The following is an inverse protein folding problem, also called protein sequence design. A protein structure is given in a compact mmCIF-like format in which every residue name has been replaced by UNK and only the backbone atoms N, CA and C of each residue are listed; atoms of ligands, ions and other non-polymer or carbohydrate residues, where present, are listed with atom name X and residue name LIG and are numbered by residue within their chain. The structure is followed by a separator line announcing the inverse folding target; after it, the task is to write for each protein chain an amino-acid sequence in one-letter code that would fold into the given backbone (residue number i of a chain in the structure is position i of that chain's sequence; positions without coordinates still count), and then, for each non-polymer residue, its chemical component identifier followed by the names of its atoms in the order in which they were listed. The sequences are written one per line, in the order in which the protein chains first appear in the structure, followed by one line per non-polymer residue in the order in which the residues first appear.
data_IF_174033460742
#
_entry.id   IF_174033460742
#
_cell.length_a   1.000
_cell.length_b   1.000
_cell.length_c   1.000
_cell.angle_alpha   90.00
_cell.angle_beta   90.00
_cell.angle_gamma   90.00
#
_symmetry.space_group_name_H-M   'P 1'
#
loop_
_entity.id
_entity.type
_entity.pdbx_description
1 polymer ?
#
# COMPACT_ATOMS: atom_id res chain seq x y z
N UNK A 1 2.69 23.45 -18.79
CA UNK A 1 1.09 22.98 -18.95
C UNK A 1 0.78 23.56 -17.49
N UNK A 2 -0.54 24.13 -17.47
CA UNK A 2 -1.24 24.21 -16.35
C UNK A 2 -2.39 22.62 -16.37
N UNK A 3 -1.92 21.87 -15.05
CA UNK A 3 -2.17 20.20 -15.33
C UNK A 3 -3.55 20.29 -15.30
N UNK A 4 -4.05 19.41 -16.24
CA UNK A 4 -5.33 18.80 -16.38
C UNK A 4 -6.50 19.04 -15.12
N UNK A 5 -5.31 18.76 -13.93
CA UNK A 5 -6.38 17.98 -12.87
C UNK A 5 -6.13 19.00 -11.35
N UNK A 6 -5.31 20.25 -11.35
CA UNK A 6 -4.98 21.44 -10.58
C UNK A 6 -4.51 20.81 -8.85
N UNK A 7 -4.05 20.07 -8.99
CA UNK A 7 -3.07 19.70 -7.68
C UNK A 7 -2.50 20.46 -7.05
N UNK A 8 -2.32 21.69 -6.40
CA UNK A 8 -1.06 22.54 -5.53
C UNK A 8 -0.14 21.63 -5.66
N UNK A 9 0.93 22.13 -6.44
CA UNK A 9 2.80 20.74 -6.12
C UNK A 9 2.83 20.98 -3.97
N UNK A 10 2.35 22.20 -3.50
CA UNK A 10 2.79 21.59 -2.49
C UNK A 10 2.06 20.64 -1.21
N UNK A 11 0.80 20.26 -2.39
CA UNK A 11 0.05 19.20 -2.17
C UNK A 11 0.56 17.78 -2.34
N UNK A 12 1.42 17.57 -3.33
CA UNK A 12 1.85 16.75 -3.87
C UNK A 12 3.03 15.92 -2.77
N UNK A 13 3.13 14.66 -2.50
CA UNK A 13 4.51 14.94 -1.60
C UNK A 13 4.64 13.35 -3.05
N UNK A 14 6.28 13.30 -2.97
CA UNK A 14 6.51 12.24 -4.27
C UNK A 14 7.99 11.23 -3.38
N UNK A 15 7.85 10.19 -3.09
CA UNK A 15 8.57 9.42 -2.58
C UNK A 15 9.31 8.41 -3.59
N UNK A 16 10.70 8.28 -3.86
CA UNK A 16 11.69 7.31 -5.08
C UNK A 16 13.17 6.89 -4.20
N UNK A 17 13.26 6.02 -4.72
CA UNK A 17 14.11 4.95 -4.17
C UNK A 17 15.62 5.13 -4.60
N UNK A 18 15.56 6.29 -6.13
CA UNK A 18 17.13 6.89 -6.05
C UNK A 18 17.36 8.07 -5.47
N UNK A 19 16.66 8.27 -4.35
CA UNK A 19 16.95 9.75 -3.88
C UNK A 19 17.54 9.70 -2.62
N UNK A 20 18.62 10.87 -2.55
CA UNK A 20 19.93 10.93 -1.75
C UNK A 20 19.18 11.26 -0.54
N UNK A 21 18.03 11.82 -0.18
CA UNK A 21 17.65 12.26 0.71
C UNK A 21 16.49 10.98 1.15
N UNK A 22 17.01 10.38 2.54
CA UNK A 22 16.46 9.14 2.79
C UNK A 22 15.25 9.81 3.40
N UNK A 23 14.49 10.78 3.62
CA UNK A 23 13.23 11.08 4.39
C UNK A 23 12.05 10.67 3.42
N UNK A 24 12.44 10.67 2.29
CA UNK A 24 11.81 10.56 0.62
C UNK A 24 11.80 9.55 0.23
N UNK A 25 12.83 8.14 0.55
CA UNK A 25 12.82 6.77 0.24
C UNK A 25 11.82 6.43 0.70
N UNK A 26 10.96 5.34 -0.23
CA UNK A 26 9.83 4.99 -0.34
C UNK A 26 9.88 3.53 1.03
N UNK A 27 10.48 3.83 1.87
CA UNK A 27 10.49 2.79 2.82
C UNK A 27 8.82 3.00 3.99
N UNK A 28 8.94 1.39 4.44
CA UNK A 28 7.89 1.10 5.10
C UNK A 28 7.09 2.55 6.43
N UNK A 29 8.16 2.89 7.05
CA UNK A 29 7.83 3.62 8.01
C UNK A 29 7.52 5.68 7.26
N UNK A 30 7.97 5.42 5.87
CA UNK A 30 7.68 6.83 5.37
C UNK A 30 6.83 6.39 4.82
N UNK A 31 6.17 5.26 3.90
CA UNK A 31 5.08 5.49 3.19
C UNK A 31 3.86 5.65 4.03
N UNK A 32 3.77 5.22 5.36
CA UNK A 32 2.91 5.01 6.63
C UNK A 32 2.54 6.16 7.01
N UNK A 33 3.83 7.31 6.85
CA UNK A 33 3.51 8.90 8.13
C UNK A 33 2.68 9.32 6.54
N UNK A 34 3.63 9.13 5.76
CA UNK A 34 2.73 10.10 4.47
C UNK A 34 1.23 9.84 3.92
N UNK A 35 0.97 8.11 4.04
CA UNK A 35 -0.57 7.56 3.75
C UNK A 35 -1.24 7.98 4.91
N UNK A 36 -0.63 8.17 6.41
CA UNK A 36 -1.79 8.93 7.10
C UNK A 36 -2.26 10.88 6.90
N UNK A 37 -0.77 11.31 7.00
CA UNK A 37 -0.96 12.34 6.41
C UNK A 37 -1.75 12.78 5.33
N UNK A 38 -1.70 12.20 4.15
CA UNK A 38 -3.02 12.34 2.92
C UNK A 38 -4.45 11.53 3.11
N UNK A 39 -4.64 10.93 4.37
CA UNK A 39 -6.06 10.77 4.65
C UNK A 39 -6.08 11.47 5.87
N UNK A 40 -5.37 12.46 6.56
CA UNK A 40 -5.70 13.20 7.65
C UNK A 40 -6.71 14.73 7.70
N UNK A 41 -7.39 15.11 8.35
CA UNK A 41 -8.18 16.06 8.40
C UNK A 41 -9.31 16.53 7.37
N UNK A 42 -9.19 15.14 6.32
CA UNK A 42 -10.17 15.27 5.13
C UNK A 42 -11.24 15.27 5.22
N UNK A 43 -12.12 16.32 4.38
CA UNK A 43 -13.72 17.23 4.85
C UNK A 43 -14.26 16.16 3.79
N UNK A 44 -15.76 16.36 3.51
CA UNK A 44 -16.70 16.11 2.39
C UNK A 44 -16.02 17.25 1.78
N UNK A 45 -16.29 16.54 0.20
CA UNK A 45 -15.96 17.66 -0.88
C UNK A 45 -14.37 17.29 -1.81
N UNK A 46 -13.30 16.78 -0.62
CA UNK A 46 -11.49 16.76 -1.08
C UNK A 46 -12.03 15.59 -1.82
N UNK A 47 -10.62 16.15 -2.40
CA UNK A 47 -10.27 14.99 -3.35
C UNK A 47 -8.71 14.45 -3.25
N UNK A 48 -8.73 13.09 -2.94
CA UNK A 48 -7.39 12.78 -2.70
C UNK A 48 -6.97 11.68 -3.70
N UNK A 49 -5.42 11.44 -4.22
CA UNK A 49 -4.82 10.78 -5.07
C UNK A 49 -3.69 10.02 -4.56
N UNK A 50 -4.01 8.65 -4.28
CA UNK A 50 -2.24 7.60 -4.36
C UNK A 50 -2.41 6.90 -5.00
N UNK A 51 -1.07 7.17 -5.76
CA UNK A 51 -0.20 6.60 -6.89
C UNK A 51 0.93 5.46 -6.29
N UNK A 52 0.88 4.57 -6.30
CA UNK A 52 1.96 3.56 -6.60
C UNK A 52 2.42 2.81 -7.42
N UNK A 53 3.73 2.73 -8.03
CA UNK A 53 4.66 2.00 -9.11
C UNK A 53 5.48 1.34 -8.36
N UNK A 54 5.69 -0.20 -8.34
CA UNK A 54 6.33 -0.90 -7.74
C UNK A 54 6.29 -2.09 -8.03
N UNK A 55 6.58 -3.36 -6.75
CA UNK A 55 6.24 -4.63 -6.61
C UNK A 55 5.37 -4.93 -5.62
N UNK A 56 4.03 -5.99 -6.10
CA UNK A 56 3.55 -6.65 -4.98
C UNK A 56 3.43 -7.88 -5.07
N UNK A 57 3.35 -8.52 -3.31
CA UNK A 57 3.06 -9.67 -3.56
C UNK A 57 1.94 -10.45 -2.61
N UNK A 58 1.54 -11.66 -3.24
CA UNK A 58 0.55 -12.55 -2.34
C UNK A 58 1.20 -13.18 -1.34
N UNK A 59 1.17 -12.52 -0.07
CA UNK A 59 1.39 -13.60 1.24
C UNK A 59 0.05 -14.12 1.84
N UNK A 60 -0.08 -15.37 2.39
CA UNK A 60 -0.66 -15.71 2.98
C UNK A 60 -1.42 -15.07 4.32
N UNK A 61 -2.41 -15.07 3.93
CA UNK A 61 -3.05 -14.71 4.95
C UNK A 61 -5.02 -15.21 4.97
N UNK A 62 -5.36 -16.09 5.79
CA UNK A 62 -6.58 -16.46 6.13
C UNK A 62 -7.65 -15.27 5.97
N UNK A 63 -7.80 -14.66 6.30
CA UNK A 63 -8.62 -13.54 6.34
C UNK A 63 -9.41 -13.30 5.30
N UNK A 64 -9.27 -13.63 3.54
CA UNK A 64 -9.69 -12.85 2.25
C UNK A 64 -10.29 -14.18 1.98
N UNK A 65 -10.77 -14.05 1.04
CA UNK A 65 -11.75 -14.94 0.40
C UNK A 65 -11.29 -15.98 -0.38
N UNK A 66 -9.95 -15.88 -0.47
CA UNK A 66 -9.35 -16.62 -1.31
C UNK A 66 -7.63 -16.96 -0.55
N UNK A 67 -7.73 -16.74 0.76
CA UNK A 67 -6.77 -17.18 1.62
C UNK A 67 -5.15 -15.93 1.36
N UNK A 68 -5.23 -15.27 0.35
CA UNK A 68 -3.97 -14.29 0.49
C UNK A 68 -3.95 -13.11 0.45
N UNK A 69 -3.22 -12.29 1.31
CA UNK A 69 -3.36 -11.05 1.20
C UNK A 69 -2.40 -10.49 -0.03
N UNK A 70 -2.40 -8.90 -0.23
CA UNK A 70 -1.65 -8.63 -0.77
C UNK A 70 -1.08 -7.46 -0.37
N UNK A 71 0.33 -7.45 -0.63
CA UNK A 71 1.41 -7.06 0.11
C UNK A 71 2.12 -5.93 -0.60
N UNK A 72 2.29 -4.89 -0.60
CA UNK A 72 3.52 -3.78 -1.15
C UNK A 72 4.86 -3.68 -0.78
N UNK A 73 5.44 -3.98 -1.51
CA UNK A 73 7.37 -4.12 -0.94
C UNK A 73 7.86 -2.63 -1.32
N UNK A 74 8.52 -2.26 -0.02
CA UNK A 74 8.97 -1.35 0.42
C UNK A 74 10.61 -0.92 0.13
N UNK A 75 11.09 0.07 -0.08
CA UNK A 75 12.43 0.26 0.09
C UNK A 75 13.01 -0.20 1.15
N UNK A 76 14.52 -1.09 0.91
CA UNK A 76 14.98 -1.55 1.77
C UNK A 76 14.60 -3.14 2.57
N UNK A 77 13.66 -3.61 1.90
CA UNK A 77 12.68 -4.53 2.21
C UNK A 77 14.51 -5.45 2.47
N UNK A 78 14.05 -7.38 2.73
CA UNK A 78 15.35 -8.14 2.82
C UNK A 78 14.72 -8.90 1.87
N UNK A 79 14.14 -8.81 0.87
CA UNK A 79 14.08 -9.81 -0.31
C UNK A 79 12.73 -10.17 -0.30
N UNK A 80 11.93 -11.16 -1.26
CA UNK A 80 11.01 -10.96 -2.08
C UNK A 80 10.43 -12.10 -0.67
N UNK A 81 9.02 -12.36 -0.65
CA UNK A 81 8.14 -13.17 0.43
C UNK A 81 8.32 -14.27 0.23
N UNK A 82 9.51 -15.15 -0.82
CA UNK A 82 9.31 -16.30 -0.99
C UNK A 82 10.76 -17.32 -0.09
N UNK A 83 10.39 -18.50 0.15
CA UNK A 83 11.43 -19.45 0.79
C UNK A 83 12.53 -20.27 -0.28
N UNK A 84 13.56 -20.35 0.17
CA UNK A 84 14.19 -21.31 -0.65
C UNK A 84 13.98 -22.21 -2.20
N UNK A 85 12.32 -22.60 -2.09
CA UNK A 85 11.72 -23.50 -3.01
C UNK A 85 10.95 -22.56 -3.69
N UNK A 86 10.85 -21.35 -3.54
CA UNK A 86 9.98 -20.55 -4.19
C UNK A 86 8.82 -20.48 -3.91
N UNK A 87 8.18 -20.90 -2.49
CA UNK A 87 6.91 -21.60 -2.10
C UNK A 87 6.52 -19.86 -0.97
N UNK A 88 5.50 -19.38 -1.57
CA UNK A 88 5.29 -18.07 -0.60
C UNK A 88 5.58 -18.61 0.88
N UNK A 89 5.61 -17.33 1.55
CA UNK A 89 5.99 -17.49 3.09
C UNK A 89 4.65 -17.57 3.82
N UNK A 90 4.60 -18.16 4.89
CA UNK A 90 3.07 -18.11 5.54
C UNK A 90 3.68 -17.64 7.03
N UNK A 91 3.49 -17.02 7.84
CA UNK A 91 3.49 -16.07 8.64
C UNK A 91 3.21 -16.73 10.03
N UNK A 92 2.05 -17.33 9.99
CA UNK A 92 1.53 -18.37 11.11
C UNK A 92 2.40 -19.51 10.92
N UNK A 93 2.41 -19.69 10.07
CA UNK A 93 3.62 -21.37 10.33
C UNK A 93 4.69 -21.40 9.90
N UNK A 94 5.57 -20.72 9.95
CA UNK A 94 7.26 -20.45 9.93
C UNK A 94 7.33 -20.89 11.21
N UNK A 95 8.52 -21.26 11.43
CA UNK A 95 9.37 -21.16 12.66
C UNK A 95 9.80 -19.70 13.54
N UNK A 96 9.85 -19.02 14.80
CA UNK A 96 10.20 -17.88 15.05
C UNK A 96 11.36 -17.76 14.47
N UNK A 97 12.61 -18.47 14.33
CA UNK A 97 13.85 -18.27 14.09
C UNK A 97 14.31 -18.88 12.85
N UNK A 98 13.32 -18.86 12.03
CA UNK A 98 12.91 -19.06 10.82
C UNK A 98 13.82 -17.35 9.88
N UNK A 99 15.58 -17.89 8.78
CA UNK A 99 15.98 -16.70 8.51
C UNK A 99 14.96 -16.23 7.53
N UNK A 100 14.03 -16.74 7.04
CA UNK A 100 13.26 -16.02 5.74
C UNK A 100 12.10 -15.13 6.50
N UNK A 101 12.02 -15.30 7.80
CA UNK A 101 11.39 -14.23 8.34
C UNK A 101 11.26 -12.90 8.38
N UNK A 102 12.29 -11.87 8.31
CA UNK A 102 13.15 -11.23 7.56
C UNK A 102 12.30 -10.57 6.66
N UNK A 103 12.02 -10.95 5.83
CA UNK A 103 11.66 -10.88 4.28
C UNK A 103 10.27 -10.63 4.55
N UNK A 104 9.67 -10.78 5.64
CA UNK A 104 8.28 -9.88 5.97
C UNK A 104 8.28 -8.72 6.45
N UNK A 105 9.25 -8.40 6.78
CA UNK A 105 9.70 -6.75 7.18
C UNK A 105 9.63 -5.91 6.23
N UNK A 106 8.94 -5.09 6.81
CA UNK A 106 9.10 -3.28 5.52
C UNK A 106 7.79 -4.04 4.37
N UNK A 107 6.72 -4.64 4.33
CA UNK A 107 5.81 -4.75 3.89
C UNK A 107 4.56 -4.34 4.14
N UNK A 108 3.64 -3.72 3.31
CA UNK A 108 2.60 -3.07 3.89
C UNK A 108 1.85 -3.39 2.99
N UNK A 109 0.65 -4.20 4.50
CA UNK A 109 -0.35 -5.13 3.81
C UNK A 109 -1.54 -4.29 3.24
N UNK A 110 -2.64 -4.91 2.43
CA UNK A 110 -3.81 -4.52 2.12
C UNK A 110 -4.58 -3.83 3.60
N UNK A 111 -4.98 -4.66 4.42
CA UNK A 111 -6.06 -4.46 5.28
C UNK A 111 -5.29 -3.18 5.99
N UNK A 112 -3.74 -2.76 6.03
CA UNK A 112 -3.22 -1.93 6.72
C UNK A 112 -3.41 -0.11 5.74
N UNK A 113 -3.39 -0.23 4.75
CA UNK A 113 -4.06 0.10 3.55
C UNK A 113 -5.02 0.73 3.66
N UNK A 114 -6.31 -0.21 3.59
CA UNK A 114 -7.48 0.29 3.59
C UNK A 114 -7.84 0.68 5.02
N UNK A 115 -7.10 0.76 6.52
CA UNK A 115 -7.53 0.90 7.17
C UNK A 115 -7.24 2.25 7.46
N UNK A 116 -6.26 2.64 7.26
CA UNK A 116 -5.43 4.31 6.47
C UNK A 116 -6.07 5.25 5.74
N UNK A 117 -6.26 4.52 4.19
CA UNK A 117 -6.64 5.04 3.52
C UNK A 117 -8.61 5.49 3.12
N UNK A 118 -8.89 4.16 3.42
CA UNK A 118 -10.71 4.38 3.62
C UNK A 118 -11.27 4.27 4.75
N UNK A 119 -11.25 3.47 5.70
CA UNK A 119 -12.30 3.04 6.84
C UNK A 119 -12.06 4.23 7.83
N UNK A 120 -11.22 5.13 7.74
CA UNK A 120 -11.27 6.25 8.47
C UNK A 120 -11.99 7.91 7.66
N UNK A 121 -11.82 7.76 6.24
CA UNK A 121 -12.39 8.91 5.58
C UNK A 121 -13.87 9.06 5.61
N UNK A 122 -13.91 10.61 6.15
CA UNK A 122 -15.59 11.06 6.10
C UNK A 122 -16.68 10.64 4.71
N UNK A 123 -17.87 10.42 4.74
CA UNK A 123 -18.34 10.30 3.55
C UNK A 123 -18.32 11.82 3.00
N UNK A 124 -18.42 11.39 1.74
CA UNK A 124 -18.11 12.68 0.67
C UNK A 124 -16.86 13.32 0.56
N UNK A 125 -15.70 12.46 0.83
CA UNK A 125 -14.00 12.09 0.49
C UNK A 125 -14.36 11.75 -1.15
N UNK A 126 -13.66 12.01 -1.68
CA UNK A 126 -13.22 11.24 -2.67
C UNK A 126 -11.66 10.56 -2.95
N UNK A 127 -11.63 9.29 -2.79
CA UNK A 127 -10.20 8.63 -2.88
C UNK A 127 -9.60 8.25 -4.02
N UNK A 128 -9.14 8.57 -5.29
CA UNK A 128 -8.37 7.94 -6.10
C UNK A 128 -7.26 7.11 -5.89
N UNK A 129 -7.54 5.74 -5.99
CA UNK A 129 -6.18 5.01 -5.89
C UNK A 129 -5.55 4.34 -7.13
N UNK A 130 -4.51 4.57 -7.64
CA UNK A 130 -3.97 3.94 -8.77
C UNK A 130 -2.58 2.90 -8.49
N UNK A 131 -2.62 1.61 -9.01
CA UNK A 131 -1.69 0.90 -8.67
C UNK A 131 -1.03 0.47 -10.12
N UNK A 132 0.34 0.59 -10.07
CA UNK A 132 0.77 0.06 -11.40
C UNK A 132 1.75 -1.11 -10.84
N UNK A 133 1.49 -2.30 -10.79
CA UNK A 133 1.97 -3.23 -10.12
C UNK A 133 1.49 -4.67 -10.72
N UNK A 134 2.19 -5.45 -10.64
CA UNK A 134 1.64 -7.08 -10.66
C UNK A 134 0.59 -7.34 -9.30
N UNK A 135 -0.31 -8.20 -9.49
CA UNK A 135 -0.72 -8.31 -8.62
C UNK A 135 -2.09 -7.42 -7.68
N UNK A 136 -2.53 -6.72 -8.76
CA UNK A 136 -3.53 -5.34 -8.10
C UNK A 136 -5.05 -5.65 -7.90
N UNK A 137 -5.54 -6.66 -7.97
CA UNK A 137 -6.93 -7.14 -7.52
C UNK A 137 -7.73 -6.65 -6.47
N UNK A 138 -6.89 -7.24 -5.70
CA UNK A 138 -7.40 -7.34 -3.87
C UNK A 138 -6.57 -6.19 -3.93
N UNK A 139 -5.82 -5.34 -3.98
CA UNK A 139 -4.75 -4.59 -2.89
C UNK A 139 -5.86 -3.44 -2.01
N UNK A 140 -7.40 -3.23 -2.41
CA UNK A 140 -7.78 -2.31 -1.50
C UNK A 140 -9.37 -3.26 -1.04
N UNK A 141 -8.67 -4.28 -0.60
CA UNK A 141 -10.09 -5.32 -0.60
C UNK A 141 -11.06 -5.62 -1.97
N UNK A 142 -11.84 -6.53 -1.89
CA UNK A 142 -12.96 -6.39 -2.85
C UNK A 142 -14.03 -5.21 -2.97
N UNK A 143 -13.69 -4.44 -2.34
CA UNK A 143 -14.29 -2.41 -2.40
C UNK A 143 -14.47 -2.10 -3.80
N UNK A 144 -15.61 -1.85 -4.57
CA UNK A 144 -16.38 -1.09 -4.97
C UNK A 144 -18.26 -1.56 -4.65
N UNK A 145 -18.67 -1.46 -3.24
CA UNK A 145 -19.84 -1.72 -3.29
C UNK A 145 -20.62 -1.00 -4.65
N UNK A 146 -21.70 -1.67 -5.59
CA UNK A 146 -22.10 -1.50 -6.31
C UNK A 146 -22.56 0.17 -6.61
N UNK A 147 -22.74 0.74 -5.08
CA UNK A 147 -23.70 1.96 -4.90
C UNK A 147 -22.07 3.10 -5.20
N UNK A 148 -20.89 2.69 -5.50
CA UNK A 148 -20.11 3.96 -5.85
C UNK A 148 -18.99 3.51 -6.88
N UNK A 149 -19.51 2.68 -8.01
CA UNK A 149 -19.44 2.59 -9.61
C UNK A 149 -20.26 4.02 -10.06
N UNK A 150 -19.72 5.08 -10.42
CA UNK A 150 -20.51 5.41 -10.99
C UNK A 150 -20.10 5.60 -12.83
#
# INVERSE_FOLDING_TARGET
MPGKWRYPEQNITVMLDKRVDHSMQPTRKNIIRELRELAKDAQPGDRRVFYFAGHCYQIINRNEEDGLDEALLTHGHNGEPFDAQGRLLDPDNMPPDDPDRKKLEGLIIDNELRDILVDHLPPGVTLVAVFDTCHSGTLLGTLIPPSLVK
#
